data_IF_761603900028
#
_entry.id   IF_761603900028
#
_cell.length_a   1.000
_cell.length_b   1.000
_cell.length_c   1.000
_cell.angle_alpha   90.00
_cell.angle_beta   90.00
_cell.angle_gamma   90.00
#
_symmetry.space_group_name_H-M   'P 1'
#
loop_
_entity.id
_entity.type
_entity.pdbx_description
1 polymer ?
#
# COMPACT_ATOMS: atom_id res chain seq x y z
N UNK A 1 -12.20 0.60 -22.64
CA UNK A 1 -11.16 1.48 -22.32
C UNK A 1 -9.67 1.32 -23.55
N UNK A 2 -9.90 2.39 -23.82
CA UNK A 2 -8.64 2.05 -25.22
C UNK A 2 -7.39 1.83 -24.70
N UNK A 3 -6.26 1.92 -25.30
CA UNK A 3 -5.12 2.20 -25.06
C UNK A 3 -4.40 3.07 -24.81
N UNK A 4 -4.76 4.16 -25.58
CA UNK A 4 -4.57 5.56 -25.39
C UNK A 4 -5.16 6.01 -23.63
N UNK A 5 -6.00 5.46 -23.90
CA UNK A 5 -6.70 6.14 -21.90
C UNK A 5 -6.14 5.27 -20.82
N UNK A 6 -5.59 4.21 -20.72
CA UNK A 6 -4.73 3.13 -19.82
C UNK A 6 -3.11 3.85 -20.20
N UNK A 7 -2.62 4.39 -21.32
CA UNK A 7 -1.50 4.55 -20.93
C UNK A 7 -1.66 6.27 -20.05
N UNK A 8 -2.69 6.81 -20.39
CA UNK A 8 -2.64 8.32 -19.58
C UNK A 8 -2.62 7.88 -18.01
N UNK A 9 -2.45 6.76 -17.17
CA UNK A 9 -2.83 6.56 -16.54
C UNK A 9 -1.29 6.25 -15.64
N UNK A 10 0.17 6.37 -16.41
CA UNK A 10 1.32 6.57 -16.15
C UNK A 10 1.60 7.31 -15.71
N UNK A 11 2.35 7.74 -14.79
CA UNK A 11 2.65 8.60 -13.12
C UNK A 11 4.22 8.38 -12.83
N UNK A 12 4.93 8.61 -13.71
CA UNK A 12 6.23 8.08 -13.45
C UNK A 12 6.19 6.61 -13.44
N UNK A 13 7.16 5.92 -12.07
CA UNK A 13 7.00 4.11 -12.05
C UNK A 13 5.58 4.02 -11.60
N UNK A 14 4.69 4.78 -11.26
CA UNK A 14 3.43 4.24 -10.82
C UNK A 14 2.48 4.40 -11.81
N UNK A 15 1.26 4.12 -11.19
CA UNK A 15 -0.11 4.09 -12.09
C UNK A 15 -1.10 5.26 -10.99
N UNK A 16 -1.51 6.05 -11.55
CA UNK A 16 -2.19 7.42 -11.27
C UNK A 16 -3.77 7.26 -11.68
N UNK A 17 -4.58 7.53 -10.77
CA UNK A 17 -5.80 7.93 -11.67
C UNK A 17 -6.84 8.40 -10.26
N UNK A 18 -7.85 9.01 -10.83
CA UNK A 18 -9.30 9.29 -10.14
C UNK A 18 -10.00 8.04 -10.25
N UNK A 19 -10.45 7.62 -8.99
CA UNK A 19 -11.31 6.62 -8.69
C UNK A 19 -12.33 6.75 -7.68
N UNK A 20 -12.30 8.20 -7.93
CA UNK A 20 -13.97 8.27 -6.97
C UNK A 20 -14.62 9.47 -7.52
N UNK A 21 -15.36 9.85 -7.76
CA UNK A 21 -16.64 10.90 -8.31
C UNK A 21 -16.79 11.61 -6.89
N UNK A 22 -16.62 13.31 -6.62
CA UNK A 22 -16.76 14.21 -5.71
C UNK A 22 -16.11 15.38 -5.88
N UNK A 23 -15.00 15.29 -7.21
CA UNK A 23 -14.27 16.57 -7.59
C UNK A 23 -15.17 17.33 -8.60
N UNK A 24 -15.67 18.27 -8.70
CA UNK A 24 -16.24 19.08 -10.11
C UNK A 24 -15.00 18.81 -11.09
N UNK A 25 -15.86 18.58 -12.61
CA UNK A 25 -14.40 18.75 -13.36
C UNK A 25 -13.74 17.52 -13.69
N UNK A 26 -13.99 16.82 -12.28
CA UNK A 26 -12.94 15.44 -12.42
C UNK A 26 -13.43 14.38 -13.05
N UNK A 27 -13.49 13.11 -13.79
CA UNK A 27 -13.92 11.90 -14.04
C UNK A 27 -12.95 10.07 -14.28
N UNK A 28 -13.47 9.78 -13.57
CA UNK A 28 -12.86 8.50 -13.08
C UNK A 28 -12.96 8.01 -14.10
N UNK A 29 -11.69 7.71 -14.13
CA UNK A 29 -10.47 7.12 -15.46
C UNK A 29 -9.84 6.11 -14.36
N UNK A 30 -9.04 5.84 -13.24
CA UNK A 30 -8.86 4.42 -12.53
C UNK A 30 -10.31 3.79 -12.55
N UNK A 31 -10.78 3.14 -13.50
CA UNK A 31 -11.81 2.11 -13.21
C UNK A 31 -11.46 0.56 -12.70
N UNK A 32 -12.71 0.00 -12.44
CA UNK A 32 -11.93 -1.72 -11.87
C UNK A 32 -11.56 -2.49 -13.45
N UNK A 33 -12.50 -2.14 -14.52
CA UNK A 33 -11.61 -2.48 -15.94
C UNK A 33 -10.50 -2.29 -16.23
N UNK A 34 -9.95 -0.71 -15.42
CA UNK A 34 -8.38 -0.75 -15.84
C UNK A 34 -8.04 -1.85 -14.90
N UNK A 35 -8.23 -1.62 -13.60
CA UNK A 35 -7.37 -2.69 -12.67
C UNK A 35 -7.39 -4.21 -13.39
N UNK A 36 -8.52 -4.56 -13.60
CA UNK A 36 -8.91 -6.18 -14.19
C UNK A 36 -7.82 -6.59 -15.05
N UNK A 37 -7.69 -5.34 -16.71
CA UNK A 37 -6.86 -5.38 -17.28
C UNK A 37 -5.39 -5.00 -16.96
N UNK A 38 -4.66 -4.20 -15.85
CA UNK A 38 -3.68 -4.29 -15.57
C UNK A 38 -3.16 -5.42 -14.29
N UNK A 39 -3.95 -5.86 -13.50
CA UNK A 39 -3.43 -7.05 -12.96
C UNK A 39 -3.15 -8.54 -14.11
N UNK A 40 -4.21 -8.59 -15.03
CA UNK A 40 -3.65 -9.96 -16.17
C UNK A 40 -2.49 -9.17 -16.78
N UNK A 41 -2.07 -7.92 -17.31
CA UNK A 41 -1.05 -7.68 -17.64
C UNK A 41 0.15 -7.63 -17.10
N UNK A 42 -0.12 -7.20 -15.53
CA UNK A 42 1.11 -7.44 -14.28
C UNK A 42 1.95 -9.01 -14.94
N UNK A 43 0.73 -10.05 -14.33
CA UNK A 43 0.78 -11.56 -14.17
C UNK A 43 1.74 -11.88 -15.81
N UNK A 44 1.23 -11.40 -16.65
CA UNK A 44 2.53 -11.54 -18.40
C UNK A 44 3.90 -11.14 -17.97
N UNK A 45 3.41 -9.75 -17.49
CA UNK A 45 5.16 -9.06 -17.72
C UNK A 45 5.73 -9.60 -16.63
N UNK A 46 5.41 -10.25 -15.32
CA UNK A 46 5.85 -10.94 -14.20
C UNK A 46 6.52 -12.40 -14.05
N UNK A 47 6.02 -12.97 -15.34
CA UNK A 47 6.15 -14.97 -16.01
C UNK A 47 7.16 -14.33 -16.87
N UNK A 48 7.07 -13.28 -17.78
CA UNK A 48 8.71 -13.30 -18.80
C UNK A 48 9.63 -12.52 -17.89
N UNK A 49 9.41 -11.52 -17.07
CA UNK A 49 10.70 -11.42 -16.31
C UNK A 49 11.27 -12.30 -15.41
N UNK A 50 10.65 -13.08 -14.72
CA UNK A 50 11.02 -14.26 -13.44
C UNK A 50 11.08 -15.58 -14.37
N UNK A 51 10.98 -15.64 -15.46
CA UNK A 51 10.97 -16.80 -16.51
C UNK A 51 9.85 -18.09 -15.44
N UNK A 52 9.23 -17.69 -14.96
CA UNK A 52 8.42 -18.86 -14.40
C UNK A 52 7.02 -18.67 -14.95
N UNK A 53 6.28 -19.86 -15.05
CA UNK A 53 4.68 -20.18 -15.66
C UNK A 53 3.65 -19.63 -14.51
N UNK A 54 2.70 -19.24 -15.16
CA UNK A 54 2.06 -17.67 -13.99
C UNK A 54 1.54 -18.98 -12.89
N UNK A 55 1.22 -19.92 -13.30
CA UNK A 55 0.87 -21.18 -11.91
C UNK A 55 1.65 -20.89 -10.58
N UNK A 56 3.10 -20.77 -11.02
CA UNK A 56 4.50 -21.26 -10.34
C UNK A 56 4.48 -19.64 -9.55
N UNK A 57 4.05 -18.36 -9.99
CA UNK A 57 3.94 -17.37 -9.28
C UNK A 57 2.83 -17.16 -8.28
N UNK A 58 3.89 -16.35 -7.55
CA UNK A 58 3.02 -15.90 -5.99
C UNK A 58 2.66 -14.30 -5.68
N UNK A 59 1.48 -14.01 -5.55
CA UNK A 59 1.60 -12.31 -6.52
C UNK A 59 0.48 -11.84 -4.67
N UNK A 60 1.69 -10.89 -3.87
CA UNK A 60 1.24 -10.42 -3.03
C UNK A 60 -0.07 -9.17 -3.53
N UNK A 61 -0.62 -8.81 -2.56
CA UNK A 61 -1.58 -7.43 -3.36
C UNK A 61 -1.85 -6.81 -1.73
N UNK A 62 -1.62 -5.43 -1.38
CA UNK A 62 -1.91 -4.74 -0.35
C UNK A 62 -3.04 -3.27 -0.66
N UNK A 63 -2.96 -2.45 0.19
CA UNK A 63 -3.83 -0.94 0.00
C UNK A 63 -3.76 -0.47 1.00
N UNK A 64 -3.58 0.68 1.25
CA UNK A 64 -3.99 1.75 2.03
C UNK A 64 -5.72 2.22 2.42
N UNK A 65 -6.01 3.34 2.98
CA UNK A 65 -7.11 3.43 3.53
C UNK A 65 -8.15 3.95 3.04
N UNK A 66 -7.45 4.23 1.32
CA UNK A 66 -8.97 4.97 0.30
C UNK A 66 -9.72 4.00 0.29
N UNK A 67 -10.61 4.98 0.07
CA UNK A 67 -12.28 4.23 -0.33
C UNK A 67 -12.17 3.19 -1.28
N UNK A 68 -11.96 3.72 -2.54
CA UNK A 68 -11.68 2.58 -3.87
C UNK A 68 -10.99 1.72 -3.58
N UNK A 69 -10.09 1.69 -2.61
CA UNK A 69 -9.09 0.27 -2.62
C UNK A 69 -9.75 -0.99 -2.60
N UNK A 70 -10.60 -1.45 -1.81
CA UNK A 70 -10.79 -2.53 -1.95
C UNK A 70 -11.80 -3.23 -3.82
N UNK A 71 -12.22 -2.20 -3.98
CA UNK A 71 -12.92 -2.62 -5.36
C UNK A 71 -11.92 -2.41 -6.41
N UNK A 72 -10.88 -1.62 -6.96
CA UNK A 72 -9.64 -1.61 -7.38
C UNK A 72 -8.79 -3.01 -6.93
N UNK A 73 -8.79 -3.80 -5.66
CA UNK A 73 -8.65 -4.71 -5.41
C UNK A 73 -8.40 -6.09 -5.81
N UNK A 74 -9.71 -6.09 -5.81
CA UNK A 74 -10.88 -7.26 -6.24
C UNK A 74 -10.86 -7.52 -8.12
N UNK A 75 -11.05 -6.07 -8.74
CA UNK A 75 -10.45 -6.13 -10.35
C UNK A 75 -8.97 -6.46 -9.95
N UNK A 76 -7.89 -6.07 -9.73
CA UNK A 76 -6.65 -6.57 -9.34
C UNK A 76 -6.46 -8.14 -9.32
N UNK A 77 -7.02 -8.33 -8.33
CA UNK A 77 -6.91 -9.90 -8.15
C UNK A 77 -7.74 -10.74 -9.42
N UNK A 78 -8.83 -10.24 -9.33
CA UNK A 78 -9.57 -11.18 -10.35
C UNK A 78 -8.24 -11.29 -12.15
N UNK A 79 -7.92 -9.78 -12.16
CA UNK A 79 -7.01 -9.83 -14.00
C UNK A 79 -5.77 -10.63 -13.64
N UNK A 80 -5.00 -11.14 -11.83
CA UNK A 80 -4.21 -11.96 -11.50
C UNK A 80 -4.49 -13.63 -11.97
N UNK A 81 -5.11 -13.72 -11.32
CA UNK A 81 -6.29 -15.14 -10.80
C UNK A 81 -6.71 -15.52 -12.29
N UNK A 82 -6.68 -14.40 -13.43
CA UNK A 82 -7.78 -15.24 -14.77
C UNK A 82 -6.08 -15.95 -15.65
N UNK A 83 -5.30 -14.74 -15.45
CA UNK A 83 -4.08 -15.35 -15.91
C UNK A 83 -3.15 -16.62 -15.06
N UNK A 84 -3.68 -17.45 -14.01
CA UNK A 84 -3.19 -18.57 -13.12
C UNK A 84 -2.12 -18.09 -12.30
N UNK A 85 -2.27 -16.92 -11.55
CA UNK A 85 -0.97 -16.91 -10.55
C UNK A 85 -1.86 -16.66 -9.12
N UNK A 86 -1.06 -17.23 -8.62
CA UNK A 86 -1.34 -17.31 -7.02
C UNK A 86 -1.25 -16.08 -5.95
N UNK A 87 -2.97 -15.64 -5.76
CA UNK A 87 -2.78 -14.43 -4.99
C UNK A 87 -3.02 -14.47 -3.58
N UNK A 88 -1.91 -13.64 -2.89
CA UNK A 88 -2.31 -13.89 -1.07
C UNK A 88 -2.43 -12.19 -0.77
N UNK A 89 -3.78 -11.84 -0.22
CA UNK A 89 -4.54 -10.62 0.60
C UNK A 89 -3.69 -10.23 1.31
N UNK A 90 -3.14 -9.13 1.34
CA UNK A 90 -2.54 -8.29 2.50
C UNK A 90 -3.12 -7.34 3.66
N UNK A 91 -4.00 -7.01 2.87
CA UNK A 91 -5.33 -6.39 3.29
C UNK A 91 -4.55 -4.51 3.78
N UNK A 92 -5.03 -4.46 4.75
CA UNK A 92 -4.69 -2.58 5.34
C UNK A 92 -2.79 -2.69 5.00
N UNK A 93 -2.33 -2.73 4.17
CA UNK A 93 -0.98 -2.31 3.91
C UNK A 93 -0.07 -1.23 4.18
N UNK A 94 1.27 -0.70 3.96
CA UNK A 94 1.79 0.10 3.74
C UNK A 94 3.28 -0.27 2.76
N UNK A 95 3.48 0.65 1.71
CA UNK A 95 3.94 0.85 0.58
C UNK A 95 5.60 -0.25 0.55
N UNK A 96 6.31 0.69 2.14
CA UNK A 96 6.95 -0.02 2.46
C UNK A 96 7.10 -1.61 2.62
N UNK A 97 6.20 -2.17 3.36
CA UNK A 97 5.77 -3.19 4.12
C UNK A 97 5.31 -4.26 3.07
N UNK A 98 4.78 -3.40 1.88
CA UNK A 98 4.45 -4.46 0.44
C UNK A 98 5.96 -4.53 -0.14
N UNK A 99 6.86 -3.74 -0.70
CA UNK A 99 7.81 -4.08 -0.77
C UNK A 99 8.71 -5.29 -0.23
N UNK A 100 8.88 -4.93 1.25
CA UNK A 100 9.59 -6.55 2.22
C UNK A 100 8.54 -7.26 2.02
N UNK A 101 7.64 -7.93 1.81
CA UNK A 101 6.80 -8.88 1.40
C UNK A 101 7.52 -9.58 0.07
N UNK A 102 8.28 -8.86 -0.47
CA UNK A 102 9.11 -10.00 -1.36
C UNK A 102 10.49 -10.75 -1.02
N UNK A 103 11.34 -10.02 0.43
CA UNK A 103 12.60 -10.40 1.01
C UNK A 103 12.18 -10.92 1.93
N UNK A 104 11.43 -10.99 2.71
CA UNK A 104 10.66 -11.94 4.37
C UNK A 104 10.34 -13.33 3.68
N UNK A 105 11.24 -14.20 4.21
CA UNK A 105 11.22 -15.33 3.91
C UNK A 105 9.55 -16.02 4.37
N UNK A 106 8.76 -15.30 5.06
CA UNK A 106 7.50 -15.97 5.49
C UNK A 106 6.41 -15.59 3.91
N UNK A 107 7.01 -14.75 3.36
CA UNK A 107 6.13 -14.56 1.91
C UNK A 107 6.72 -14.85 0.80
N UNK A 108 7.78 -14.17 0.62
CA UNK A 108 8.78 -14.40 -0.21
C UNK A 108 8.26 -14.56 -1.73
N UNK A 109 7.06 -13.88 -1.77
CA UNK A 109 6.51 -12.99 -3.09
C UNK A 109 7.01 -13.10 -4.64
N UNK A 110 7.09 -13.46 -5.36
CA UNK A 110 7.56 -13.42 -6.95
C UNK A 110 7.39 -11.82 -7.22
N UNK A 111 6.26 -11.23 -6.89
CA UNK A 111 6.16 -9.64 -6.74
C UNK A 111 5.16 -9.04 -6.26
N UNK A 112 5.02 -7.95 -5.84
CA UNK A 112 4.15 -7.51 -4.84
C UNK A 112 3.10 -6.20 -5.70
N UNK A 113 1.96 -5.64 -4.87
CA UNK A 113 0.86 -4.63 -5.84
C UNK A 113 0.79 -3.86 -4.35
N UNK A 114 1.01 -2.68 -4.09
CA UNK A 114 -0.07 -1.78 -3.53
C UNK A 114 -0.42 -1.28 -4.29
N UNK A 115 -2.12 -0.64 -3.61
CA UNK A 115 -3.03 0.06 -4.23
C UNK A 115 -2.99 1.11 -2.85
N UNK A 116 -2.26 2.70 -4.15
CA UNK A 116 -2.17 3.69 -2.53
C UNK A 116 -2.34 4.90 -3.97
N UNK A 117 -2.29 5.96 -3.93
CA UNK A 117 -2.30 7.51 -4.38
C UNK A 117 -1.27 7.97 -3.33
N UNK A 118 -0.37 7.76 -2.07
CA UNK A 118 0.10 8.13 -1.32
C UNK A 118 -0.28 9.60 -0.61
N UNK A 119 0.20 10.71 -0.80
CA UNK A 119 -0.26 12.09 -0.59
C UNK A 119 -1.60 12.83 -1.35
N UNK A 120 -1.92 11.74 -2.34
CA UNK A 120 -3.13 12.75 -3.24
C UNK A 120 -4.37 12.27 -2.69
N UNK A 121 -5.30 13.91 -2.94
CA UNK A 121 -6.69 13.66 -2.69
C UNK A 121 -7.54 12.12 -2.31
N UNK A 122 -8.31 12.42 -1.81
CA UNK A 122 -9.35 11.31 -1.52
C UNK A 122 -10.19 10.59 -3.02
N UNK A 123 -10.43 11.23 -3.85
CA UNK A 123 -10.75 10.87 -4.82
C UNK A 123 -9.56 9.86 -5.90
N UNK A 124 -8.56 10.03 -5.46
CA UNK A 124 -7.29 9.76 -6.35
C UNK A 124 -7.18 8.20 -5.71
N UNK A 125 -6.55 6.97 -6.67
CA UNK A 125 -5.81 5.69 -6.20
C UNK A 125 -4.69 5.58 -7.43
N UNK A 126 -4.19 4.65 -7.20
CA UNK A 126 -3.09 4.09 -8.19
C UNK A 126 -2.46 2.09 -7.66
N UNK A 127 -1.73 2.08 -8.73
CA UNK A 127 -0.72 0.65 -8.23
C UNK A 127 0.06 0.71 -8.28
N UNK A 128 1.04 0.40 -7.13
CA UNK A 128 2.54 0.57 -7.18
C UNK A 128 2.56 -1.30 -7.45
N UNK A 129 3.90 -1.49 -8.29
CA UNK A 129 4.39 -3.05 -8.29
C UNK A 129 5.80 -2.64 -7.81
N UNK A 130 6.45 -4.32 -7.50
CA UNK A 130 7.30 -4.73 -6.68
C UNK A 130 7.90 -5.93 -7.83
N UNK A 131 9.15 -6.13 -7.61
CA UNK A 131 9.43 -7.52 -8.15
C UNK A 131 11.05 -7.49 -7.01
N UNK A 132 11.69 -8.30 -7.56
CA UNK A 132 12.89 -8.32 -6.60
C UNK A 132 13.96 -7.78 -6.91
N UNK A 133 13.72 -6.79 -8.02
CA UNK A 133 15.07 -5.89 -8.20
C UNK A 133 14.88 -4.50 -7.40
N UNK A 134 13.29 -4.67 -6.86
CA UNK A 134 12.79 -3.26 -5.85
C UNK A 134 11.50 -2.92 -6.78
N UNK A 135 11.09 -1.50 -6.58
CA UNK A 135 10.27 -0.85 -7.19
C UNK A 135 9.94 -0.76 -8.72
N UNK A 136 9.27 -0.97 -9.54
CA UNK A 136 9.71 -0.82 -10.97
C UNK A 136 9.80 0.41 -11.81
N UNK A 137 10.47 0.50 -12.70
CA UNK A 137 10.59 1.67 -13.43
C UNK A 137 9.70 1.79 -14.47
N UNK A 138 9.80 2.88 -14.79
CA UNK A 138 8.56 3.92 -16.17
C UNK A 138 8.83 3.22 -17.25
N UNK A 139 9.76 2.41 -18.03
CA UNK A 139 9.78 1.54 -18.73
C UNK A 139 8.56 0.25 -18.63
N UNK A 140 9.18 -0.51 -17.38
CA UNK A 140 8.49 -1.33 -16.87
C UNK A 140 6.57 -1.35 -16.48
N UNK A 141 6.19 -0.43 -16.43
CA UNK A 141 4.74 0.22 -16.19
C UNK A 141 4.18 0.86 -17.63
N UNK A 142 4.94 1.60 -18.40
CA UNK A 142 4.57 1.46 -20.20
C UNK A 142 4.32 0.01 -20.69
N UNK A 143 5.10 -0.96 -20.46
CA UNK A 143 4.71 -2.28 -20.92
C UNK A 143 3.80 -2.89 -20.14
N UNK A 144 4.09 -2.89 -19.13
CA UNK A 144 2.24 -3.28 -18.33
C UNK A 144 0.82 -2.87 -18.67
N UNK A 145 1.21 -1.56 -19.06
CA UNK A 145 -0.31 -0.47 -19.60
C UNK A 145 -0.17 -1.27 -21.38
N UNK A 146 0.91 -1.20 -21.68
CA UNK A 146 0.98 -1.68 -22.99
C UNK A 146 -0.03 -3.13 -23.47
N UNK A 147 0.59 -4.09 -22.29
CA UNK A 147 -0.30 -5.81 -22.62
C UNK A 147 -1.26 -5.41 -21.61
N UNK A 148 -2.13 -4.66 -20.85
CA UNK A 148 -3.43 -4.14 -20.21
C UNK A 148 -4.04 -3.63 -21.50
N UNK A 149 -3.99 -3.15 -22.60
CA UNK A 149 -4.83 -2.62 -23.49
C UNK A 149 -5.06 -4.25 -24.43
N UNK A 150 -4.06 -5.23 -24.84
CA UNK A 150 -4.46 -6.01 -25.36
C UNK A 150 -5.53 -7.51 -24.43
N UNK A 151 -5.51 -6.99 -22.69
CA UNK A 151 -6.44 -8.13 -22.05
C UNK A 151 -7.87 -8.02 -22.56
N UNK A 152 -8.62 -9.27 -22.13
CA UNK A 152 -10.06 -9.83 -22.74
C UNK A 152 -10.68 -9.41 -21.34
N UNK A 153 -11.38 -8.30 -20.80
CA UNK A 153 -12.08 -7.68 -19.99
C UNK A 153 -12.97 -8.94 -19.11
N UNK A 154 -13.54 -9.46 -20.61
CA UNK A 154 -14.51 -10.16 -20.41
C UNK A 154 -14.23 -11.90 -19.79
N UNK A 155 -13.33 -12.42 -20.92
CA UNK A 155 -12.14 -13.63 -19.76
C UNK A 155 -11.90 -13.44 -18.46
N UNK A 156 -11.51 -12.14 -18.29
CA UNK A 156 -10.91 -12.07 -16.72
C UNK A 156 -11.70 -11.65 -15.61
N UNK A 157 -12.74 -11.29 -15.71
CA UNK A 157 -14.03 -10.77 -14.91
C UNK A 157 -15.07 -12.27 -14.67
N UNK A 158 -14.51 -13.41 -15.23
CA UNK A 158 -15.33 -14.47 -15.32
C UNK A 158 -14.59 -15.54 -13.96
N UNK A 159 -13.68 -14.62 -13.57
CA UNK A 159 -13.19 -15.93 -12.40
C UNK A 159 -13.57 -15.39 -11.27
N UNK A 160 -13.78 -16.35 -10.62
CA UNK A 160 -14.16 -16.53 -9.02
C UNK A 160 -12.63 -16.25 -8.16
N UNK A 161 -12.84 -15.40 -6.92
CA UNK A 161 -11.88 -15.03 -6.12
C UNK A 161 -12.06 -15.55 -4.77
N UNK A 162 -13.19 -16.56 -4.46
CA UNK A 162 -13.32 -17.13 -3.42
C UNK A 162 -11.96 -17.87 -2.74
N UNK A 163 -11.12 -18.32 -3.73
CA UNK A 163 -9.98 -18.97 -3.09
C UNK A 163 -8.68 -18.43 -2.76
N UNK A 164 -8.87 -16.69 -2.83
CA UNK A 164 -7.59 -16.12 -2.34
C UNK A 164 -6.92 -16.15 -0.92
N UNK A 165 -6.18 -16.61 -0.59
CA UNK A 165 -5.15 -16.72 0.33
C UNK A 165 -5.09 -14.69 1.47
N UNK A 166 -5.48 -14.67 2.59
CA UNK A 166 -4.98 -13.90 2.96
C UNK A 166 -3.97 -14.12 4.08
N UNK A 167 -3.30 -13.13 4.50
CA UNK A 167 -1.73 -13.19 5.64
C UNK A 167 -1.65 -11.16 5.87
N UNK A 168 -2.19 -12.01 7.19
CA UNK A 168 -1.22 -10.61 8.08
C UNK A 168 0.04 -9.78 8.39
N UNK A 169 0.75 -9.38 7.02
CA UNK A 169 1.83 -8.71 6.27
C UNK A 169 2.14 -8.07 7.70
N UNK A 170 1.04 -7.39 7.91
CA UNK A 170 1.62 -6.50 8.87
C UNK A 170 2.24 -6.41 10.37
N UNK A 171 1.90 -7.52 10.88
CA UNK A 171 2.24 -8.25 11.75
C UNK A 171 3.54 -8.59 11.80
N UNK A 172 4.36 -9.48 10.67
CA UNK A 172 5.48 -9.58 10.25
C UNK A 172 6.46 -8.00 10.25
N UNK A 173 6.34 -7.46 9.33
CA UNK A 173 6.17 -6.23 9.03
C UNK A 173 6.47 -5.28 10.73
N UNK A 174 5.72 -5.31 11.14
CA UNK A 174 6.14 -4.44 12.86
C UNK A 174 7.08 -4.96 13.40
N UNK A 175 7.12 -6.68 13.56
CA UNK A 175 8.06 -7.44 14.54
C UNK A 175 9.62 -7.23 13.49
N UNK A 176 9.63 -7.27 12.19
CA UNK A 176 10.62 -6.83 11.56
C UNK A 176 11.19 -5.11 12.24
N UNK A 177 10.21 -4.38 12.29
CA UNK A 177 10.21 -2.47 12.37
C UNK A 177 11.04 -2.42 14.10
N UNK A 178 10.16 -3.55 15.03
CA UNK A 178 10.78 -3.49 16.15
C UNK A 178 11.92 -4.27 16.40
N UNK A 179 12.10 -5.14 15.84
CA UNK A 179 13.90 -5.86 15.55
C UNK A 179 14.32 -4.85 14.90
N UNK A 180 14.71 -3.86 14.18
CA UNK A 180 15.53 -2.92 13.92
C UNK A 180 15.88 -2.25 14.81
N UNK A 181 14.70 -1.63 15.58
CA UNK A 181 15.15 -0.27 16.71
C UNK A 181 15.54 -1.31 17.77
N UNK A 182 15.33 -2.43 18.09
CA UNK A 182 16.29 -3.17 19.17
C UNK A 182 18.15 -3.32 18.99
N UNK A 183 17.58 -3.58 17.67
CA UNK A 183 19.08 -3.99 17.17
C UNK A 183 20.02 -2.48 17.09
N UNK A 184 19.22 -1.02 16.95
CA UNK A 184 19.83 -0.13 16.46
C UNK A 184 19.80 1.29 17.98
N UNK A 185 19.46 0.12 19.19
CA UNK A 185 19.59 0.49 20.19
C UNK A 185 20.24 -0.27 21.21
N UNK A 186 20.63 -1.34 20.32
CA UNK A 186 21.64 -2.61 21.00
C UNK A 186 20.88 -2.89 22.51
N UNK A 187 19.48 -3.50 22.23
CA UNK A 187 19.11 -4.12 23.47
C UNK A 187 17.89 -5.20 22.69
N UNK A 188 17.59 -5.70 23.85
CA UNK A 188 16.35 -6.87 23.52
C UNK A 188 14.79 -5.90 24.03
N UNK A 189 14.14 -6.79 23.09
CA UNK A 189 12.50 -6.26 23.20
C UNK A 189 11.94 -6.36 24.35
N UNK A 190 12.45 -7.40 25.67
CA UNK A 190 12.14 -7.59 26.95
C UNK A 190 11.80 -6.58 27.76
N UNK A 191 13.63 -5.66 26.90
CA UNK A 191 14.09 -4.77 27.98
C UNK A 191 12.98 -3.39 27.87
N UNK A 192 12.07 -3.56 26.84
CA UNK A 192 11.51 -2.07 26.52
C UNK A 192 12.12 -1.02 26.24
N UNK A 193 13.09 -0.95 25.67
CA UNK A 193 13.93 0.44 25.28
C UNK A 193 13.71 1.14 24.83
N UNK A 194 11.85 1.94 25.20
CA UNK A 194 11.25 3.01 24.63
C UNK A 194 10.91 3.44 25.88
N UNK A 195 11.07 2.69 27.10
CA UNK A 195 10.46 3.28 28.52
C UNK A 195 10.76 4.46 28.75
N UNK A 196 10.18 5.13 29.49
CA UNK A 196 10.21 6.67 29.66
C UNK A 196 10.25 7.91 28.53
N UNK A 197 10.29 7.00 27.29
CA UNK A 197 9.46 8.18 26.50
C UNK A 197 8.15 7.88 25.79
N UNK A 198 7.78 9.50 25.59
CA UNK A 198 6.42 9.58 25.40
C UNK A 198 6.50 10.03 23.63
N UNK A 199 5.84 9.35 22.79
CA UNK A 199 6.39 9.33 21.80
C UNK A 199 4.71 9.43 20.95
N UNK A 200 4.19 10.86 20.26
CA UNK A 200 2.66 10.97 19.91
C UNK A 200 2.94 10.58 18.36
N UNK A 201 1.96 9.87 17.76
CA UNK A 201 1.80 9.31 16.53
C UNK A 201 0.75 10.20 15.48
N UNK A 202 0.69 10.31 14.45
CA UNK A 202 -0.22 11.31 13.61
C UNK A 202 -0.15 10.49 12.02
N UNK A 203 -1.20 9.80 11.76
CA UNK A 203 -1.22 9.08 11.11
C UNK A 203 -2.14 9.27 9.99
N UNK A 204 -2.77 10.59 10.33
CA UNK A 204 -3.34 11.22 9.41
C UNK A 204 -4.94 10.45 8.65
N UNK A 205 -5.17 9.28 9.30
CA UNK A 205 -6.59 8.79 8.84
C UNK A 205 -5.89 7.25 7.77
N UNK A 206 -4.58 7.44 7.28
CA UNK A 206 -3.95 6.69 6.60
C UNK A 206 -3.62 4.86 7.28
N UNK A 207 -2.76 3.90 7.02
CA UNK A 207 -2.53 2.92 7.19
C UNK A 207 -1.25 2.92 8.29
N UNK A 208 -0.88 4.02 8.65
CA UNK A 208 0.10 4.15 9.99
C UNK A 208 -0.17 3.81 11.39
N UNK A 209 -1.68 3.17 11.31
CA UNK A 209 -2.12 3.28 13.01
C UNK A 209 -1.67 2.28 13.77
N UNK A 210 -1.27 1.24 13.52
CA UNK A 210 -0.12 -0.22 13.49
C UNK A 210 0.42 0.67 14.48
N UNK A 211 1.71 1.07 13.76
CA UNK A 211 2.95 2.16 14.62
C UNK A 211 2.59 2.17 15.95
N UNK A 212 1.30 2.96 16.78
CA UNK A 212 1.12 2.94 18.27
C UNK A 212 1.28 1.71 18.58
N UNK A 213 0.21 0.54 18.47
CA UNK A 213 -0.12 -0.46 19.03
C UNK A 213 0.98 -1.79 19.03
N UNK A 214 1.40 -1.98 17.79
CA UNK A 214 2.50 -2.79 17.20
C UNK A 214 3.83 -2.37 17.31
N UNK A 215 4.34 -1.56 17.33
CA UNK A 215 5.50 -1.15 17.42
C UNK A 215 5.93 -0.17 18.43
N UNK A 216 5.13 0.77 19.05
CA UNK A 216 5.89 2.15 19.97
C UNK A 216 5.37 1.50 21.35
N UNK A 217 4.12 0.64 21.69
CA UNK A 217 3.61 0.25 22.84
C UNK A 217 4.29 -1.07 23.23
N UNK A 218 4.64 -1.92 22.64
CA UNK A 218 5.46 -3.46 23.23
C UNK A 218 7.08 -2.75 23.05
N UNK A 219 7.36 -1.90 22.52
CA UNK A 219 9.12 -1.30 23.45
C UNK A 219 8.33 -0.33 24.19
N UNK A 220 7.82 -0.33 24.74
CA UNK A 220 7.32 0.54 26.21
C UNK A 220 7.20 2.08 26.15
N UNK A 221 7.07 2.38 24.87
CA UNK A 221 7.04 4.12 24.97
C UNK A 221 5.12 4.01 25.12
N UNK A 222 5.13 5.45 25.76
CA UNK A 222 4.01 6.25 25.90
C UNK A 222 3.62 6.52 25.19
N UNK A 223 1.89 6.26 24.48
CA UNK A 223 1.49 6.90 23.41
C UNK A 223 0.43 7.35 23.45
N UNK A 224 0.50 7.84 24.62
CA UNK A 224 -1.06 8.91 24.96
C UNK A 224 -0.86 10.56 24.29
N UNK A 225 -1.93 10.76 23.26
CA UNK A 225 -2.14 12.01 22.79
C UNK A 225 -1.67 11.41 21.41
N UNK A 226 -1.09 10.38 20.54
CA UNK A 226 -1.21 9.90 19.48
C UNK A 226 -2.93 10.18 18.67
N UNK A 227 -2.90 10.74 17.25
CA UNK A 227 -4.13 11.42 16.65
C UNK A 227 -4.49 10.58 15.49
N UNK A 228 -5.46 10.55 14.89
CA UNK A 228 -6.27 9.96 13.77
C UNK A 228 -5.89 8.51 13.64
N UNK A 229 -5.71 8.34 14.00
CA UNK A 229 -4.90 6.52 13.84
C UNK A 229 -5.97 5.88 13.47
N UNK A 230 -7.33 5.56 13.21
CA UNK A 230 -7.95 5.12 12.98
C UNK A 230 -7.96 5.14 11.12
N UNK A 231 -8.35 4.38 10.39
CA UNK A 231 -8.23 4.59 8.58
C UNK A 231 -9.79 4.78 8.35
N UNK A 232 -9.41 6.52 7.65
CA UNK A 232 -10.50 6.67 6.80
C UNK A 232 -10.04 6.90 5.51
N UNK A 233 -10.39 6.58 4.16
CA UNK A 233 -10.55 7.06 3.43
C UNK A 233 -10.87 8.38 2.48
N UNK A 234 -11.55 9.25 3.21
CA UNK A 234 -11.71 10.77 2.99
C UNK A 234 -11.01 11.47 3.57
N UNK A 235 -10.39 11.64 4.67
CA UNK A 235 -9.00 11.95 5.47
C UNK A 235 -9.54 13.18 6.26
N UNK A 236 -10.43 13.29 6.84
CA UNK A 236 -11.51 14.23 7.39
C UNK A 236 -10.69 15.10 9.01
N UNK A 237 -9.85 14.99 8.38
CA UNK A 237 -8.54 15.62 9.80
C UNK A 237 -7.85 16.77 8.89
N UNK A 238 -6.78 15.68 8.14
CA UNK A 238 -5.99 16.87 6.92
C UNK A 238 -5.68 15.92 6.21
N UNK A 239 -5.33 16.70 5.71
CA UNK A 239 -4.58 16.07 3.99
C UNK A 239 -3.18 15.42 4.71
N UNK A 240 -3.26 13.71 4.43
CA UNK A 240 -2.24 12.57 4.93
C UNK A 240 -0.83 13.02 4.04
N UNK A 241 -0.06 14.54 4.38
CA UNK A 241 0.89 14.53 3.44
C UNK A 241 1.85 15.34 4.77
N UNK A 242 2.97 14.83 5.03
CA UNK A 242 3.52 15.59 6.05
C UNK A 242 4.57 16.88 5.57
N UNK A 243 4.53 16.98 4.18
CA UNK A 243 4.91 18.51 3.63
C UNK A 243 3.99 19.19 3.79
N UNK A 244 2.51 19.07 3.77
CA UNK A 244 1.45 20.04 4.12
C UNK A 244 1.35 20.57 5.60
N UNK A 245 1.27 21.98 5.63
CA UNK A 245 1.58 22.94 6.29
C UNK A 245 0.84 22.71 7.84
N UNK A 246 -0.51 22.47 7.63
CA UNK A 246 -1.47 22.08 8.78
C UNK A 246 -1.56 20.73 9.45
N UNK A 247 -1.20 19.47 8.47
CA UNK A 247 -0.64 18.46 9.03
C UNK A 247 0.28 18.46 10.07
N UNK A 248 1.61 18.81 9.37
CA UNK A 248 2.90 19.56 9.97
C UNK A 248 2.26 20.51 11.39
N UNK A 249 1.35 21.13 11.08
CA UNK A 249 0.42 21.98 12.83
C UNK A 249 0.03 21.34 13.28
N UNK A 250 -0.84 20.14 12.79
CA UNK A 250 -1.65 19.13 13.91
C UNK A 250 -0.78 18.10 14.87
N UNK A 251 0.53 17.23 13.80
CA UNK A 251 1.55 16.99 15.01
C UNK A 251 2.30 17.80 15.90
N UNK A 252 2.53 19.20 15.20
CA UNK A 252 3.50 19.76 16.61
C UNK A 252 2.69 20.27 17.32
N UNK A 253 1.31 20.63 17.80
CA UNK A 253 0.41 20.73 18.18
C UNK A 253 0.69 19.60 19.03
N UNK A 254 0.00 18.41 18.98
CA UNK A 254 -0.30 17.35 19.62
C UNK A 254 1.25 17.18 20.22
N UNK A 255 2.76 16.77 20.04
CA UNK A 255 3.22 16.60 20.84
C UNK A 255 3.82 18.10 21.51
N UNK A 256 3.69 19.16 21.50
CA UNK A 256 3.75 19.97 22.66
C UNK A 256 2.43 20.12 23.76
N UNK A 257 1.00 19.84 22.88
CA UNK A 257 -0.16 19.72 24.04
C UNK A 257 0.16 18.75 25.56
N UNK A 258 0.66 17.57 24.54
CA UNK A 258 0.89 16.11 25.54
C UNK A 258 2.33 16.29 25.95
N UNK A 259 3.26 17.51 26.27
CA UNK A 259 4.41 17.02 26.67
C UNK A 259 5.34 16.24 26.03
N UNK A 260 5.27 15.30 24.84
CA UNK A 260 5.85 14.20 24.09
C UNK A 260 7.08 15.19 23.32
N UNK A 261 8.02 13.98 24.13
CA UNK A 261 9.78 13.93 23.35
C UNK A 261 9.51 13.82 21.88
N UNK A 262 9.06 13.24 21.18
CA UNK A 262 8.67 13.03 19.88
C UNK A 262 7.36 12.84 19.37
N UNK A 263 7.21 13.34 18.28
CA UNK A 263 6.05 13.33 17.19
C UNK A 263 6.37 13.10 15.68
N UNK A 264 5.75 11.81 15.87
CA UNK A 264 5.68 11.58 14.10
C UNK A 264 4.57 11.56 13.36
N UNK A 265 4.46 12.14 12.04
CA UNK A 265 3.44 12.09 11.12
C UNK A 265 3.85 11.43 10.31
N UNK A 266 2.88 10.41 9.22
CA UNK A 266 3.24 9.54 8.45
C UNK A 266 2.31 10.47 6.88
N UNK A 267 2.74 9.98 5.72
CA UNK A 267 1.70 9.60 4.78
C UNK A 267 0.62 8.80 4.81
N UNK A 268 0.11 8.96 3.73
CA UNK A 268 -1.21 7.33 3.66
C UNK A 268 -0.67 6.45 3.69
N UNK A 269 0.39 5.80 2.76
CA UNK A 269 1.28 4.55 2.63
C UNK A 269 1.79 4.61 3.72
N UNK A 270 2.49 5.08 3.93
CA UNK A 270 4.03 5.18 5.12
C UNK A 270 5.09 5.49 4.23
#
# INVERSE_FOLDING_TARGET
>A
MTEQDLLKLQNGSDIRGIALDGVEGERINLTEEACLKIGGAFAQWLSRKTKKSAQNLTVGIGRDSRVSGPALENALVKGLFANGVRVVRCGMATTPAMFMSIVFEQTHFDGSVMITASHLPFNRNGVKFFDEDGGLEHKDITEILELAAAQDAEKNNSVSISDCQEFNLIDVYAAHLRNAICTGLNAAETEKPLSGLKIVVDSGNGASGFFVDKILQPLGADTTGSQFLEPDGMFPNHIPNPENKAAMQAIQNATVRNNADLGLIFDTDV
#
